data_IF_013558211141
#
_entry.id   IF_013558211141
#
_cell.length_a   1.000
_cell.length_b   1.000
_cell.length_c   1.000
_cell.angle_alpha   90.00
_cell.angle_beta   90.00
_cell.angle_gamma   90.00
#
_symmetry.space_group_name_H-M   'P 1'
#
loop_
_entity.id
_entity.type
_entity.pdbx_description
1 polymer ?
#
# COMPACT_ATOMS: atom_id res chain seq x y z
N UNK A 1 18.21 9.91 6.34
CA UNK A 1 18.16 8.69 7.23
C UNK A 1 19.11 7.89 6.11
N UNK A 2 20.24 7.11 6.36
CA UNK A 2 20.93 6.07 5.34
C UNK A 2 20.19 5.46 4.47
N UNK A 3 20.62 5.30 3.10
CA UNK A 3 20.13 4.42 2.33
C UNK A 3 20.86 3.28 2.78
N UNK A 4 19.83 2.08 2.34
CA UNK A 4 19.74 1.13 2.30
C UNK A 4 21.14 0.40 1.18
N UNK A 5 21.16 0.93 0.74
CA UNK A 5 21.65 0.93 -0.79
C UNK A 5 23.35 1.46 -0.71
N UNK A 6 23.93 0.46 -0.80
CA UNK A 6 25.62 1.13 -0.66
C UNK A 6 26.09 1.93 -1.77
N UNK A 7 25.22 1.94 -3.20
CA UNK A 7 25.46 3.19 -4.02
C UNK A 7 24.30 3.54 -4.68
N UNK A 8 24.21 4.98 -4.77
CA UNK A 8 23.09 4.93 -6.22
C UNK A 8 23.63 5.02 -7.19
N UNK A 9 23.25 4.83 -8.15
CA UNK A 9 23.83 5.00 -9.19
C UNK A 9 22.81 6.19 -10.10
N UNK A 10 22.65 6.79 -11.47
CA UNK A 10 22.01 7.66 -12.23
C UNK A 10 22.31 7.67 -13.72
N UNK A 11 21.65 6.97 -14.27
CA UNK A 11 21.97 6.86 -15.85
C UNK A 11 21.06 7.51 -16.23
N UNK A 12 21.72 9.04 -17.00
CA UNK A 12 20.94 9.41 -17.71
C UNK A 12 20.91 9.82 -19.15
N UNK A 13 19.85 8.95 -20.06
CA UNK A 13 19.72 8.96 -21.17
C UNK A 13 18.90 10.31 -21.59
N UNK A 14 17.99 11.23 -21.01
CA UNK A 14 17.33 12.39 -21.64
C UNK A 14 17.61 13.46 -21.68
N UNK A 15 18.95 13.87 -20.81
CA UNK A 15 19.96 14.60 -20.78
C UNK A 15 19.05 15.95 -20.70
N UNK A 16 18.07 16.32 -19.93
CA UNK A 16 16.99 17.52 -20.14
C UNK A 16 18.08 18.64 -19.48
N UNK A 17 17.86 19.80 -19.52
CA UNK A 17 18.60 21.05 -19.57
C UNK A 17 19.24 21.14 -17.98
N UNK A 18 18.45 20.29 -16.88
CA UNK A 18 18.70 20.68 -15.89
C UNK A 18 19.70 20.06 -15.83
N UNK A 19 19.76 18.65 -15.54
CA UNK A 19 20.48 17.37 -15.58
C UNK A 19 22.08 17.76 -16.37
N UNK A 20 22.10 17.95 -17.84
CA UNK A 20 22.94 18.09 -18.47
C UNK A 20 24.01 18.88 -17.55
N UNK A 21 23.74 19.97 -17.06
CA UNK A 21 24.37 21.48 -16.55
C UNK A 21 25.03 20.76 -15.12
N UNK A 22 24.75 19.58 -14.49
CA UNK A 22 24.89 19.52 -12.76
C UNK A 22 26.30 18.82 -12.31
N UNK A 23 26.41 19.36 -11.61
CA UNK A 23 27.86 17.91 -11.38
C UNK A 23 27.61 16.70 -10.35
N UNK A 24 26.60 17.40 -9.91
CA UNK A 24 26.22 16.80 -8.60
C UNK A 24 24.48 16.53 -8.91
N UNK A 25 24.25 15.34 -8.35
CA UNK A 25 22.82 14.34 -8.24
C UNK A 25 22.53 14.19 -6.67
N UNK A 26 21.35 14.98 -6.19
CA UNK A 26 21.06 13.80 -4.89
C UNK A 26 19.72 13.19 -5.00
N UNK A 27 19.66 12.40 -4.42
CA UNK A 27 18.15 11.21 -4.70
C UNK A 27 17.80 10.81 -3.32
N UNK A 28 16.63 10.83 -2.49
CA UNK A 28 16.37 10.49 -1.60
C UNK A 28 17.39 11.15 0.25
N UNK A 29 17.96 12.48 -0.49
CA UNK A 29 18.97 13.11 0.76
C UNK A 29 20.55 12.41 0.20
N UNK A 30 20.37 11.66 -0.87
CA UNK A 30 22.01 10.64 -0.82
C UNK A 30 22.63 11.18 -1.78
N UNK A 31 23.30 11.20 -2.05
CA UNK A 31 24.77 11.47 -3.21
C UNK A 31 24.19 10.23 -4.53
N UNK A 32 23.87 10.82 -5.73
CA UNK A 32 24.24 9.78 -6.47
C UNK A 32 25.15 9.86 -7.53
N UNK A 33 26.03 8.92 -7.94
CA UNK A 33 27.01 8.83 -9.13
C UNK A 33 26.05 9.05 -10.39
N UNK A 34 26.71 10.34 -11.16
CA UNK A 34 25.79 10.63 -11.91
C UNK A 34 26.57 10.15 -13.39
N UNK A 35 25.88 9.19 -13.44
CA UNK A 35 26.44 9.00 -15.51
C UNK A 35 25.79 9.28 -16.35
N UNK A 36 26.22 10.82 -17.20
CA UNK A 36 25.54 11.24 -18.37
C UNK A 36 26.04 10.50 -19.97
N UNK A 37 24.84 10.02 -20.25
CA UNK A 37 25.05 9.52 -21.78
C UNK A 37 24.93 10.41 -22.89
N UNK A 38 26.08 10.90 -23.61
CA UNK A 38 25.96 11.89 -24.45
C UNK A 38 25.30 11.64 -25.27
N UNK A 39 24.35 12.97 -25.69
CA UNK A 39 23.04 13.00 -26.93
C UNK A 39 23.60 11.90 -28.14
N UNK A 40 22.87 11.51 -28.53
CA UNK A 40 23.03 10.30 -29.88
C UNK A 40 24.40 9.23 -29.96
N UNK A 41 24.97 9.02 -28.74
CA UNK A 41 25.85 7.97 -28.68
C UNK A 41 25.28 6.74 -28.95
N UNK A 42 25.80 5.94 -29.58
CA UNK A 42 25.31 4.33 -29.94
C UNK A 42 25.77 3.86 -28.65
N UNK A 43 24.91 3.08 -28.50
CA UNK A 43 24.95 2.59 -26.68
C UNK A 43 25.50 1.18 -27.18
N UNK A 44 25.35 0.34 -28.33
CA UNK A 44 26.38 -0.73 -28.33
C UNK A 44 27.54 -0.27 -28.83
N UNK A 45 28.29 0.64 -29.08
CA UNK A 45 29.35 0.59 -29.06
C UNK A 45 30.21 1.32 -27.66
N UNK A 46 29.24 2.46 -26.84
CA UNK A 46 29.60 3.02 -25.69
C UNK A 46 30.87 2.02 -25.21
N UNK A 47 32.20 2.15 -24.74
CA UNK A 47 33.29 1.33 -24.26
C UNK A 47 33.86 2.42 -22.86
N UNK A 48 33.67 1.87 -21.73
CA UNK A 48 34.91 2.33 -21.03
C UNK A 48 34.51 2.74 -19.29
N UNK A 49 35.61 2.41 -18.43
CA UNK A 49 35.43 2.38 -17.54
C UNK A 49 35.18 3.89 -16.86
N UNK A 50 35.58 4.67 -17.25
CA UNK A 50 35.86 5.95 -16.84
C UNK A 50 34.10 6.72 -16.63
N UNK A 51 33.39 5.92 -16.83
CA UNK A 51 31.96 6.24 -16.44
C UNK A 51 31.36 5.38 -16.14
N UNK A 52 31.89 4.32 -15.94
CA UNK A 52 31.39 3.23 -14.90
C UNK A 52 31.40 3.24 -13.51
N UNK A 53 30.88 3.22 -12.91
CA UNK A 53 30.80 3.93 -11.09
C UNK A 53 31.68 2.50 -10.29
N UNK A 54 32.98 2.23 -10.96
CA UNK A 54 33.91 1.08 -10.40
C UNK A 54 32.66 -0.22 -9.90
N UNK A 55 33.34 -0.88 -8.94
CA UNK A 55 32.50 -2.41 -8.29
C UNK A 55 31.19 -1.98 -7.88
N UNK A 56 29.86 -3.02 -8.83
CA UNK A 56 28.94 -2.78 -8.27
C UNK A 56 28.65 -4.09 -7.87
N UNK A 57 27.50 -4.05 -7.17
CA UNK A 57 27.21 -5.10 -5.46
C UNK A 57 25.50 -5.68 -6.20
N UNK A 58 25.33 -6.40 -5.41
CA UNK A 58 23.50 -6.35 -5.23
C UNK A 58 22.61 -5.49 -4.28
N UNK A 59 23.74 -4.75 -3.52
CA UNK A 59 23.00 -4.12 -2.63
C UNK A 59 23.03 -2.12 -3.37
N UNK A 60 23.51 -1.84 -4.48
CA UNK A 60 23.47 -1.25 -5.27
C UNK A 60 22.13 -0.97 -6.53
N UNK A 61 21.76 0.05 -6.05
CA UNK A 61 20.81 0.99 -7.19
C UNK A 61 20.68 2.08 -8.03
N UNK A 62 20.33 1.11 -9.51
CA UNK A 62 20.44 2.25 -10.28
C UNK A 62 19.13 2.95 -10.96
N UNK A 63 19.26 3.96 -11.04
CA UNK A 63 18.01 4.82 -11.69
C UNK A 63 18.65 4.78 -13.27
N UNK A 64 17.57 4.49 -13.93
CA UNK A 64 17.40 4.51 -15.38
C UNK A 64 16.43 5.62 -16.43
N UNK A 65 17.03 6.99 -16.74
CA UNK A 65 15.82 8.15 -17.05
C UNK A 65 16.16 7.59 -18.46
N UNK A 66 14.77 7.86 -19.17
CA UNK A 66 14.61 7.67 -20.00
C UNK A 66 13.20 8.25 -20.84
N UNK A 67 13.32 8.91 -22.13
CA UNK A 67 11.50 8.88 -22.17
C UNK A 67 11.13 7.75 -23.31
N UNK A 68 9.96 7.52 -22.47
CA UNK A 68 9.25 6.23 -23.26
C UNK A 68 8.13 6.81 -24.05
N UNK A 69 7.28 6.18 -24.85
CA UNK A 69 5.76 6.38 -25.46
C UNK A 69 4.85 5.05 -25.32
N UNK A 70 4.05 4.99 -24.79
CA UNK A 70 2.95 4.19 -24.54
C UNK A 70 2.38 3.10 -25.54
N UNK A 71 2.90 3.53 -26.85
CA UNK A 71 2.21 2.65 -27.52
C UNK A 71 4.10 1.35 -27.74
N UNK A 72 4.72 1.87 -27.57
CA UNK A 72 5.92 1.49 -28.25
C UNK A 72 7.26 0.56 -27.01
N UNK A 73 6.66 -0.60 -26.63
CA UNK A 73 7.04 -1.46 -25.44
C UNK A 73 8.93 -2.03 -26.06
N UNK A 74 9.36 -1.83 -27.10
CA UNK A 74 10.69 -2.11 -27.01
C UNK A 74 11.63 -1.28 -27.57
N UNK A 75 11.04 0.36 -27.41
CA UNK A 75 12.26 1.33 -27.34
C UNK A 75 11.91 2.47 -26.58
N UNK A 76 13.06 3.36 -26.22
CA UNK A 76 13.21 4.32 -25.32
C UNK A 76 13.80 5.43 -26.33
N UNK A 77 14.20 6.92 -25.90
CA UNK A 77 14.32 7.84 -26.38
C UNK A 77 15.28 8.82 -25.74
N UNK A 78 15.52 9.44 -26.32
CA UNK A 78 16.67 10.51 -25.51
C UNK A 78 16.06 12.05 -26.10
N UNK A 79 15.16 12.37 -25.36
CA UNK A 79 14.58 13.38 -25.95
C UNK A 79 15.32 15.14 -25.20
N UNK A 80 16.00 15.39 -25.95
CA UNK A 80 16.24 16.86 -26.02
C UNK A 80 16.27 17.38 -27.46
N UNK A 81 16.11 17.33 -28.50
CA UNK A 81 16.08 18.09 -29.60
C UNK A 81 14.64 17.66 -30.27
N UNK A 82 14.80 18.57 -31.69
CA UNK A 82 13.12 17.76 -32.06
C UNK A 82 13.40 16.98 -32.87
N UNK A 83 13.88 15.81 -33.06
CA UNK A 83 14.39 14.79 -33.45
C UNK A 83 15.11 13.69 -32.60
N UNK A 84 13.91 13.11 -31.70
CA UNK A 84 14.99 12.07 -30.64
C UNK A 84 15.44 10.99 -31.06
N UNK A 85 16.95 10.27 -30.70
CA UNK A 85 17.22 9.13 -31.54
C UNK A 85 16.47 7.94 -30.34
N UNK A 86 16.18 7.27 -31.26
CA UNK A 86 15.42 5.78 -30.64
C UNK A 86 16.65 4.95 -30.21
N UNK A 87 16.30 3.97 -29.33
CA UNK A 87 17.27 3.03 -28.55
C UNK A 87 16.46 2.10 -28.36
N UNK A 88 16.18 1.18 -29.08
CA UNK A 88 15.88 -0.60 -29.51
C UNK A 88 16.35 -1.21 -27.64
N UNK A 89 15.31 -1.58 -27.59
CA UNK A 89 15.36 -3.17 -26.44
C UNK A 89 16.91 -3.60 -26.28
N UNK A 90 17.32 -4.18 -27.17
CA UNK A 90 18.83 -4.48 -27.61
C UNK A 90 19.68 -3.91 -27.27
N UNK A 91 19.84 -2.88 -28.03
CA UNK A 91 20.99 -1.67 -27.55
C UNK A 91 21.02 -1.03 -26.04
N UNK A 92 19.79 -1.06 -25.35
CA UNK A 92 19.64 -0.84 -23.98
C UNK A 92 20.32 -1.89 -22.67
N UNK A 93 19.72 -3.65 -23.77
CA UNK A 93 20.21 -4.76 -23.05
C UNK A 93 21.77 -4.65 -23.00
N UNK A 94 22.50 -4.32 -24.10
CA UNK A 94 23.95 -4.25 -24.26
C UNK A 94 24.60 -3.41 -23.81
N UNK A 95 24.12 -2.83 -22.98
CA UNK A 95 24.58 -1.62 -22.26
C UNK A 95 24.52 -1.32 -20.93
N UNK A 96 23.48 -2.45 -20.47
CA UNK A 96 23.49 -2.91 -19.08
C UNK A 96 24.31 -4.08 -18.95
N UNK A 97 24.25 -4.95 -20.23
CA UNK A 97 24.69 -6.12 -20.27
C UNK A 97 26.36 -5.36 -19.86
N UNK A 98 26.87 -5.26 -20.80
CA UNK A 98 28.58 -4.13 -20.51
C UNK A 98 28.80 -3.78 -18.96
N UNK A 99 27.99 -2.84 -18.34
CA UNK A 99 27.83 -2.04 -17.01
C UNK A 99 27.77 -3.59 -15.47
N UNK A 100 26.77 -4.43 -15.99
CA UNK A 100 26.30 -5.14 -14.58
C UNK A 100 26.89 -6.14 -14.95
N UNK A 101 27.71 -6.92 -15.96
CA UNK A 101 28.70 -8.45 -16.25
C UNK A 101 30.08 -8.49 -15.16
N UNK A 102 29.72 -8.22 -13.88
CA UNK A 102 30.77 -8.46 -13.19
C UNK A 102 30.04 -10.34 -12.63
N UNK A 103 31.13 -11.18 -13.03
CA UNK A 103 30.74 -12.29 -12.82
C UNK A 103 30.70 -13.11 -11.17
N UNK A 104 31.33 -11.70 -10.25
CA UNK A 104 31.57 -12.15 -8.60
C UNK A 104 30.16 -11.88 -8.08
N UNK A 105 29.12 -11.26 -8.56
CA UNK A 105 28.63 -10.23 -7.97
C UNK A 105 26.69 -10.66 -8.17
N UNK A 106 26.38 -11.99 -9.58
CA UNK A 106 24.83 -12.09 -9.61
C UNK A 106 24.36 -12.96 -8.83
N UNK A 107 24.60 -12.98 -7.49
CA UNK A 107 23.65 -14.18 -6.82
C UNK A 107 22.25 -13.80 -6.81
N UNK A 108 21.05 -14.49 -7.25
CA UNK A 108 20.14 -14.32 -7.34
C UNK A 108 19.21 -15.01 -6.43
N UNK A 109 20.13 -15.19 -5.07
CA UNK A 109 19.71 -16.02 -3.72
C UNK A 109 20.04 -14.52 -2.55
N UNK A 110 21.02 -13.31 -2.98
CA UNK A 110 21.40 -12.32 -2.51
C UNK A 110 20.24 -11.27 -1.79
N UNK A 111 19.58 -11.05 -0.98
CA UNK A 111 18.92 -10.13 -1.06
C UNK A 111 19.29 -8.74 0.01
N UNK A 112 19.33 -7.60 -0.61
CA UNK A 112 18.71 -7.15 -1.51
C UNK A 112 19.35 -7.43 -2.67
N UNK A 113 18.36 -7.65 -3.65
CA UNK A 113 19.10 -8.20 -5.30
C UNK A 113 19.49 -6.43 -5.60
N UNK A 114 20.46 -6.63 -6.86
CA UNK A 114 20.89 -5.61 -7.70
C UNK A 114 18.92 -4.59 -8.22
N UNK A 115 19.05 -3.36 -7.97
CA UNK A 115 17.62 -2.60 -7.93
C UNK A 115 18.22 -1.81 -9.55
N UNK A 116 17.00 -2.04 -10.82
CA UNK A 116 16.95 -1.02 -10.93
C UNK A 116 15.68 -0.31 -11.87
N UNK A 117 15.43 0.92 -10.86
CA UNK A 117 14.32 1.84 -11.36
C UNK A 117 14.46 2.31 -12.61
N UNK A 118 13.29 2.45 -13.19
CA UNK A 118 13.18 2.95 -14.51
C UNK A 118 12.36 4.30 -14.57
N UNK A 119 13.04 4.94 -14.51
CA UNK A 119 12.08 6.07 -14.46
C UNK A 119 11.75 7.02 -16.40
N UNK A 120 11.28 5.74 -16.83
CA UNK A 120 10.73 5.77 -17.71
C UNK A 120 9.41 6.31 -18.03
N UNK A 121 8.76 7.18 -19.39
CA UNK A 121 7.06 7.73 -19.19
C UNK A 121 6.63 6.04 -19.72
N UNK A 122 5.36 5.43 -19.01
CA UNK A 122 4.77 4.96 -19.42
C UNK A 122 5.71 3.52 -20.07
N UNK A 123 6.87 3.08 -19.17
CA UNK A 123 7.54 2.58 -19.48
C UNK A 123 7.46 0.55 -19.17
N UNK A 124 6.33 0.07 -18.42
CA UNK A 124 6.09 -1.11 -17.89
C UNK A 124 6.52 -1.94 -18.92
N UNK A 125 5.80 -2.39 -19.91
CA UNK A 125 6.25 -2.86 -21.13
C UNK A 125 7.53 -3.35 -21.28
N UNK A 126 8.46 -2.06 -21.50
CA UNK A 126 9.94 -1.96 -21.56
C UNK A 126 10.76 -2.47 -20.30
N UNK A 127 10.26 -2.02 -19.53
CA UNK A 127 10.90 -2.68 -18.47
C UNK A 127 10.59 -4.41 -18.39
N UNK A 128 9.49 -5.03 -18.33
CA UNK A 128 9.39 -6.18 -18.76
C UNK A 128 10.05 -7.10 -19.47
N UNK A 129 10.31 -6.45 -20.78
CA UNK A 129 11.06 -7.11 -22.12
C UNK A 129 12.95 -6.87 -21.09
N UNK A 130 12.43 -5.65 -20.95
CA UNK A 130 14.29 -5.46 -20.67
C UNK A 130 15.15 -6.74 -19.58
N UNK A 131 13.97 -6.70 -18.43
CA UNK A 131 14.21 -7.77 -17.29
C UNK A 131 14.92 -9.12 -18.28
N UNK A 132 13.69 -9.73 -18.64
CA UNK A 132 13.69 -10.62 -19.46
C UNK A 132 14.98 -10.74 -20.09
N UNK A 133 15.42 -9.86 -21.14
CA UNK A 133 16.61 -10.06 -21.82
C UNK A 133 17.51 -9.92 -21.24
N UNK A 134 17.66 -8.83 -20.17
CA UNK A 134 19.04 -9.03 -19.17
C UNK A 134 19.59 -10.36 -18.67
N UNK A 135 18.24 -11.45 -18.14
CA UNK A 135 18.32 -12.68 -17.50
C UNK A 135 18.67 -13.49 -19.17
N UNK A 136 18.15 -13.34 -20.21
CA UNK A 136 18.25 -14.68 -21.31
C UNK A 136 19.71 -14.34 -21.88
N UNK A 137 20.51 -13.19 -22.20
CA UNK A 137 21.58 -12.80 -22.85
C UNK A 137 22.51 -12.59 -21.60
N UNK A 138 22.65 -12.21 -20.60
CA UNK A 138 23.57 -12.13 -19.54
C UNK A 138 23.48 -12.72 -18.13
N UNK A 139 22.54 -13.24 -17.79
CA UNK A 139 22.02 -14.19 -16.75
C UNK A 139 22.21 -13.13 -15.63
N UNK A 140 21.56 -11.90 -15.93
CA UNK A 140 21.43 -10.94 -14.73
C UNK A 140 20.06 -11.00 -14.11
N UNK A 141 19.94 -11.59 -12.34
CA UNK A 141 19.02 -11.46 -11.83
C UNK A 141 18.87 -10.39 -11.08
N UNK A 142 18.05 -9.12 -12.11
CA UNK A 142 17.85 -7.96 -11.37
C UNK A 142 16.31 -7.15 -10.87
N UNK A 143 16.07 -6.95 -9.69
CA UNK A 143 14.53 -6.66 -9.42
C UNK A 143 14.48 -5.53 -10.12
N UNK A 144 13.33 -5.04 -10.88
CA UNK A 144 12.99 -3.90 -11.86
C UNK A 144 12.13 -2.86 -11.22
N UNK A 145 11.91 -1.91 -10.58
CA UNK A 145 11.06 -0.50 -10.25
C UNK A 145 10.86 -0.24 -11.92
N UNK A 146 9.33 -0.33 -12.20
CA UNK A 146 8.63 0.31 -13.28
C UNK A 146 7.58 1.35 -12.66
N UNK A 147 7.11 2.72 -13.33
CA UNK A 147 5.91 2.84 -13.60
C UNK A 147 4.94 2.40 -14.42
N UNK A 148 3.83 2.63 -14.03
CA UNK A 148 2.97 2.24 -15.14
C UNK A 148 2.04 3.51 -15.88
N UNK A 149 2.45 4.51 -15.13
CA UNK A 149 1.76 5.60 -15.87
C UNK A 149 2.82 6.32 -16.17
N UNK A 150 2.92 7.85 -17.15
CA UNK A 150 3.83 8.34 -16.87
C UNK A 150 4.16 9.27 -15.80
N UNK A 151 5.94 9.22 -16.04
CA UNK A 151 6.25 10.29 -14.94
C UNK A 151 6.97 11.24 -15.13
N UNK A 152 7.00 12.09 -14.53
CA UNK A 152 7.34 13.48 -13.88
C UNK A 152 8.09 13.53 -12.90
N UNK A 153 9.64 13.83 -12.96
CA UNK A 153 10.80 14.30 -12.17
C UNK A 153 10.91 15.63 -12.39
N UNK A 154 10.73 16.34 -10.48
CA UNK A 154 10.79 17.68 -10.42
C UNK A 154 12.06 17.41 -10.13
N UNK A 155 13.21 18.78 -10.35
CA UNK A 155 14.53 19.08 -9.74
C UNK A 155 14.47 20.42 -9.12
N UNK A 156 15.13 20.32 -8.36
CA UNK A 156 14.80 21.91 -7.63
C UNK A 156 16.69 21.95 -7.35
N UNK A 157 17.59 23.22 -8.21
CA UNK A 157 18.62 23.28 -7.95
C UNK A 157 18.81 25.19 -6.61
N UNK A 158 19.42 24.82 -6.10
CA UNK A 158 19.56 26.10 -5.02
C UNK A 158 20.44 26.52 -5.88
N UNK A 159 20.15 28.23 -5.21
CA UNK A 159 20.59 29.35 -6.25
C UNK A 159 22.07 29.33 -5.59
N UNK A 160 23.06 29.55 -6.98
CA UNK A 160 24.43 29.29 -6.45
C UNK A 160 25.31 27.84 -6.37
N UNK A 161 24.21 26.75 -6.50
CA UNK A 161 24.97 25.09 -5.81
C UNK A 161 25.48 25.04 -7.38
N UNK A 162 26.15 23.77 -7.35
CA UNK A 162 26.11 23.32 -8.51
C UNK A 162 25.73 21.41 -8.52
N UNK A 163 24.94 21.46 -7.15
CA UNK A 163 23.73 20.20 -6.93
C UNK A 163 22.53 20.39 -7.56
N UNK A 164 21.90 19.77 -7.30
CA UNK A 164 20.10 19.24 -7.81
C UNK A 164 20.03 18.60 -6.89
N UNK A 165 18.86 18.21 -6.57
CA UNK A 165 18.36 17.53 -5.70
C UNK A 165 16.50 17.00 -6.75
N UNK A 166 16.63 16.04 -6.44
CA UNK A 166 14.94 15.30 -7.49
C UNK A 166 14.04 15.05 -5.86
N UNK A 167 13.40 16.44 -5.94
CA UNK A 167 12.46 16.12 -4.65
C UNK A 167 10.60 15.53 -4.87
N UNK A 168 10.52 15.68 -6.06
CA UNK A 168 8.92 15.29 -5.93
C UNK A 168 9.49 13.78 -7.55
N UNK A 169 8.20 13.23 -7.29
CA UNK A 169 8.22 12.03 -8.54
C UNK A 169 6.51 12.22 -8.44
N UNK A 170 5.69 13.14 -9.92
CA UNK A 170 4.91 12.79 -9.66
C UNK A 170 4.12 12.10 -10.74
N UNK A 171 2.86 11.32 -11.04
CA UNK A 171 2.66 10.52 -12.30
C UNK A 171 1.16 11.23 -12.80
N UNK A 172 1.55 10.92 -14.37
CA UNK A 172 0.03 11.58 -15.04
C UNK A 172 -0.73 10.17 -16.01
N UNK A 173 -2.00 9.91 -15.79
CA UNK A 173 -2.70 9.27 -16.62
C UNK A 173 -3.16 10.64 -17.91
N UNK A 174 -3.13 10.02 -19.21
CA UNK A 174 -3.79 10.74 -19.91
C UNK A 174 -4.92 10.99 -19.60
N UNK A 175 -5.30 12.36 -19.72
CA UNK A 175 -7.19 13.08 -19.78
C UNK A 175 -7.39 13.03 -18.14
N UNK A 176 -6.33 12.69 -17.58
CA UNK A 176 -6.55 12.74 -15.78
C UNK A 176 -6.02 13.79 -14.83
N UNK A 177 -4.93 14.37 -15.60
CA UNK A 177 -4.02 15.14 -15.25
C UNK A 177 -2.62 14.56 -14.14
N UNK A 178 -2.04 14.87 -13.40
CA UNK A 178 -0.80 14.65 -12.70
C UNK A 178 -1.08 14.71 -11.13
N UNK A 179 -0.69 13.66 -10.49
CA UNK A 179 -1.27 13.30 -9.33
C UNK A 179 0.12 12.72 -8.47
N UNK A 180 0.21 13.38 -7.37
CA UNK A 180 1.03 12.93 -6.12
C UNK A 180 0.94 11.32 -5.87
N UNK A 181 2.06 10.66 -6.04
CA UNK A 181 1.79 9.07 -4.95
C UNK A 181 0.20 8.75 -5.65
N UNK A 182 0.20 8.73 -6.88
CA UNK A 182 -0.74 7.57 -7.51
C UNK A 182 -1.06 6.37 -6.86
N UNK A 183 -2.22 6.05 -6.61
CA UNK A 183 -2.21 4.68 -6.24
C UNK A 183 -1.98 3.64 -7.14
N UNK A 184 -0.92 2.52 -7.26
CA UNK A 184 -1.11 1.51 -8.69
C UNK A 184 0.02 2.10 -9.50
N UNK A 185 0.66 3.47 -9.15
CA UNK A 185 1.17 3.98 -10.35
C UNK A 185 2.93 3.32 -10.68
N UNK A 186 3.31 2.43 -9.82
CA UNK A 186 4.28 1.88 -9.38
C UNK A 186 4.57 0.30 -9.27
N UNK A 187 5.68 -0.45 -10.02
CA UNK A 187 5.20 -1.68 -9.55
C UNK A 187 7.38 -2.11 -9.32
N UNK A 188 7.34 -2.92 -8.84
CA UNK A 188 8.36 -4.16 -8.57
C UNK A 188 8.26 -5.19 -9.44
N UNK A 189 9.11 -5.26 -10.28
CA UNK A 189 8.68 -6.60 -11.29
C UNK A 189 10.31 -7.78 -10.40
N UNK A 190 9.58 -8.82 -10.19
CA UNK A 190 11.08 -9.81 -9.93
C UNK A 190 10.61 -10.65 -11.05
N UNK A 191 11.97 -11.70 -10.61
CA UNK A 191 11.97 -12.43 -11.61
C UNK A 191 12.97 -13.69 -11.33
N UNK A 192 12.67 -15.41 -11.17
CA UNK A 192 12.62 -16.08 -10.95
C UNK A 192 13.46 -16.79 -12.15
N UNK A 193 14.09 -18.21 -11.43
CA UNK A 193 15.55 -18.91 -12.39
C UNK A 193 14.48 -19.49 -13.51
N UNK A 194 13.89 -19.51 -13.54
CA UNK A 194 12.76 -20.04 -15.26
C UNK A 194 12.55 -18.86 -15.80
N UNK A 195 12.89 -17.64 -15.75
CA UNK A 195 12.43 -16.60 -16.21
C UNK A 195 11.13 -16.24 -16.20
N UNK A 196 10.40 -16.47 -15.43
CA UNK A 196 8.80 -16.11 -14.80
C UNK A 196 9.33 -14.94 -14.18
N UNK A 197 8.26 -13.82 -14.67
CA UNK A 197 8.66 -12.23 -13.99
C UNK A 197 7.22 -12.62 -13.83
N UNK A 198 7.19 -11.93 -11.72
CA UNK A 198 6.19 -11.41 -11.25
C UNK A 198 6.05 -10.01 -11.14
N UNK A 199 4.97 -9.60 -11.11
CA UNK A 199 4.36 -7.92 -10.75
C UNK A 199 3.99 -7.68 -9.52
N UNK A 200 4.46 -7.27 -8.78
CA UNK A 200 4.00 -6.68 -7.20
C UNK A 200 4.04 -5.07 -7.19
N UNK A 201 2.43 -4.89 -6.68
CA UNK A 201 2.30 -3.07 -6.31
C UNK A 201 2.93 -2.75 -5.51
N UNK A 202 4.22 -1.96 -5.87
CA UNK A 202 5.01 -1.22 -4.89
C UNK A 202 4.44 -0.29 -3.62
N UNK A 203 2.70 0.24 -3.90
CA UNK A 203 1.68 0.22 -2.92
C UNK A 203 0.83 -0.83 -1.88
N UNK A 204 0.59 -1.70 -2.29
CA UNK A 204 0.21 -3.26 -2.03
C UNK A 204 1.20 -3.90 -0.51
N UNK A 205 2.14 -3.90 -1.71
CA UNK A 205 3.86 -4.52 -0.15
C UNK A 205 4.29 -3.45 0.75
N UNK A 206 4.09 -1.91 0.91
CA UNK A 206 4.23 -1.03 1.62
C UNK A 206 2.91 -0.97 2.33
N UNK A 207 1.83 -1.24 1.88
CA UNK A 207 0.50 -1.40 2.98
C UNK A 207 0.42 -2.31 3.96
N UNK A 208 0.49 -3.71 3.42
CA UNK A 208 0.99 -4.78 3.87
C UNK A 208 2.19 -4.92 4.83
N UNK A 209 3.48 -3.88 4.94
CA UNK A 209 4.95 -3.47 5.67
C UNK A 209 4.18 -2.55 6.74
N UNK A 210 3.30 -1.58 6.63
CA UNK A 210 1.96 -0.81 7.33
C UNK A 210 1.50 -2.01 8.32
N UNK A 211 0.32 -2.63 7.67
CA UNK A 211 -0.38 -2.95 8.77
C UNK A 211 0.53 -4.03 9.68
N UNK A 212 1.66 -5.22 9.19
CA UNK A 212 2.03 -5.45 10.20
C UNK A 212 2.54 -5.10 11.37
N UNK A 213 3.99 -3.48 11.06
CA UNK A 213 4.48 -2.64 12.03
C UNK A 213 3.29 -2.24 12.85
N UNK A 214 2.15 -2.13 12.00
CA UNK A 214 1.15 -0.87 12.95
C UNK A 214 0.41 -1.86 14.13
N UNK A 215 0.02 -3.15 13.93
CA UNK A 215 -0.35 -3.89 14.26
C UNK A 215 0.30 -4.71 15.67
N UNK A 216 1.91 -4.75 15.21
CA UNK A 216 2.91 -5.66 16.29
C UNK A 216 2.88 -3.95 17.21
N UNK A 217 3.11 -2.93 16.81
CA UNK A 217 3.23 -2.00 17.96
C UNK A 217 2.26 -1.83 18.60
N UNK A 218 1.07 -2.04 18.41
CA UNK A 218 -0.30 -2.04 19.61
C UNK A 218 0.16 -2.78 20.63
N UNK A 219 0.53 -4.19 20.04
CA UNK A 219 0.70 -5.36 21.07
C UNK A 219 1.50 -4.89 22.09
N UNK A 220 3.07 -4.78 21.59
CA UNK A 220 4.33 -4.26 22.38
C UNK A 220 3.60 -2.62 23.32
N UNK A 221 3.23 -1.95 22.74
CA UNK A 221 2.27 -0.91 23.20
C UNK A 221 1.54 -0.97 24.51
N UNK A 222 0.77 -1.77 24.25
CA UNK A 222 -0.42 -2.34 25.29
C UNK A 222 0.39 -2.85 26.44
N UNK A 223 0.98 -4.21 25.97
CA UNK A 223 1.74 -4.99 27.33
C UNK A 223 2.37 -3.74 27.59
N UNK A 224 3.12 -2.91 27.42
CA UNK A 224 3.85 -1.80 27.92
C UNK A 224 3.57 -1.15 29.27
N UNK A 225 2.24 -0.77 28.58
CA UNK A 225 1.35 0.32 29.38
C UNK A 225 -0.01 -0.17 30.37
N UNK A 226 -0.42 -0.99 30.00
CA UNK A 226 -1.75 -1.54 30.20
C UNK A 226 -1.59 -1.67 31.59
N UNK A 227 -2.51 -1.44 32.63
CA UNK A 227 -2.54 -2.24 34.58
C UNK A 227 -3.32 -3.44 34.39
N UNK A 228 -2.56 -4.14 34.42
CA UNK A 228 -2.43 -6.05 34.88
C UNK A 228 -3.41 -5.72 35.87
N UNK A 229 -3.43 -5.48 37.13
CA UNK A 229 -4.08 -5.19 37.97
C UNK A 229 -5.92 -5.01 37.86
N UNK A 230 -6.28 -4.82 36.65
CA UNK A 230 -7.60 -4.69 35.89
C UNK A 230 -7.29 -5.96 34.90
N UNK A 231 -8.49 -7.08 35.42
CA UNK A 231 -8.41 -8.33 34.71
C UNK A 231 -8.63 -8.19 33.31
N UNK A 232 -9.27 -7.47 32.66
CA UNK A 232 -9.98 -6.96 31.09
C UNK A 232 -8.58 -6.92 30.41
N UNK A 233 -7.54 -6.36 31.11
CA UNK A 233 -6.80 -5.92 30.48
C UNK A 233 -5.55 -7.19 30.08
N UNK A 234 -5.98 -8.71 30.67
CA UNK A 234 -5.86 -9.57 30.19
C UNK A 234 -6.36 -10.03 28.94
N UNK A 235 -7.81 -10.07 28.72
CA UNK A 235 -8.84 -10.55 27.91
C UNK A 235 -8.31 -9.56 26.53
N UNK A 236 -7.87 -7.77 26.49
CA UNK A 236 -7.91 -7.35 25.46
C UNK A 236 -5.95 -7.87 24.85
N UNK A 237 -4.99 -8.13 25.63
CA UNK A 237 -4.09 -8.43 25.38
C UNK A 237 -3.93 -9.70 24.65
N UNK A 238 -5.09 -10.45 25.18
CA UNK A 238 -4.95 -11.84 24.44
C UNK A 238 -5.55 -11.45 23.14
N UNK A 239 -6.93 -10.63 23.09
CA UNK A 239 -7.31 -10.47 21.64
C UNK A 239 -6.19 -9.71 20.65
N UNK A 240 -5.32 -8.97 21.22
CA UNK A 240 -4.32 -8.28 20.53
C UNK A 240 -3.43 -9.09 19.85
N UNK A 241 -2.98 -9.98 20.59
CA UNK A 241 -1.89 -11.25 20.87
C UNK A 241 -2.20 -12.47 19.38
N UNK A 242 -3.75 -12.72 19.31
CA UNK A 242 -4.03 -13.18 18.76
C UNK A 242 -4.59 -13.06 16.94
N UNK A 243 -4.89 -11.64 17.20
CA UNK A 243 -4.99 -10.92 15.93
C UNK A 243 -3.74 -10.55 15.04
N UNK A 244 -2.61 -10.29 16.05
CA UNK A 244 -1.46 -10.28 15.55
C UNK A 244 -0.85 -11.79 14.98
N UNK A 245 -1.07 -12.85 15.76
CA UNK A 245 -0.50 -14.14 15.06
C UNK A 245 -1.15 -14.25 13.60
N UNK A 246 -2.81 -13.92 13.66
CA UNK A 246 -3.27 -14.51 12.23
C UNK A 246 -3.02 -13.14 11.57
N UNK A 247 -2.66 -12.30 11.52
CA UNK A 247 -1.78 -11.22 10.78
C UNK A 247 -0.70 -11.78 9.78
N UNK A 248 0.34 -12.32 11.07
CA UNK A 248 1.54 -13.04 10.40
C UNK A 248 1.55 -14.37 9.65
N UNK A 249 0.28 -14.83 10.07
CA UNK A 249 -0.07 -16.08 9.44
C UNK A 249 -0.48 -15.89 8.04
N UNK A 250 -1.38 -15.33 8.21
CA UNK A 250 -1.53 -14.97 6.31
C UNK A 250 -0.52 -14.32 5.69
N UNK A 251 0.42 -13.14 6.56
CA UNK A 251 1.24 -12.79 5.31
C UNK A 251 2.18 -14.02 5.00
N UNK A 252 2.64 -15.26 5.92
CA UNK A 252 3.86 -16.17 5.64
C UNK A 252 3.44 -17.07 4.64
N UNK A 253 1.51 -17.26 5.02
CA UNK A 253 1.13 -18.13 3.87
C UNK A 253 0.96 -17.71 2.86
N UNK A 254 0.80 -16.40 2.48
CA UNK A 254 0.54 -16.02 0.90
C UNK A 254 1.42 -14.71 0.15
N UNK A 255 2.54 -14.06 0.82
CA UNK A 255 3.05 -13.02 0.73
C UNK A 255 4.35 -13.55 -0.41
N UNK A 256 4.55 -14.93 -0.57
CA UNK A 256 5.76 -15.15 -1.35
C UNK A 256 4.68 -15.89 -2.83
N UNK A 257 3.43 -15.92 -2.66
CA UNK A 257 2.82 -16.58 -3.79
C UNK A 257 1.85 -15.13 -4.94
N UNK A 258 1.18 -14.20 -4.22
CA UNK A 258 0.42 -13.60 -4.75
C UNK A 258 0.54 -12.10 -3.67
N UNK A 259 0.97 -11.16 -3.62
CA UNK A 259 1.12 -10.15 -3.02
C UNK A 259 -0.55 -9.36 -2.76
N UNK A 260 -1.41 -9.24 -4.23
CA UNK A 260 -2.95 -8.71 -4.21
C UNK A 260 -3.45 -9.89 -3.69
N UNK A 261 -3.36 -10.92 -3.98
CA UNK A 261 -4.36 -11.66 -2.81
C UNK A 261 -3.79 -11.60 -1.39
N UNK A 262 -2.45 -11.50 -1.01
CA UNK A 262 -2.23 -11.33 0.86
C UNK A 262 -2.79 -9.94 1.35
N UNK A 263 -2.84 -8.77 0.33
CA UNK A 263 -3.09 -7.21 0.41
C UNK A 263 -5.12 -7.28 0.31
N UNK A 264 -5.54 -8.14 -0.06
CA UNK A 264 -6.69 -8.35 -0.24
C UNK A 264 -7.40 -9.56 1.33
N UNK A 265 -6.37 -10.23 1.62
CA UNK A 265 -6.52 -11.29 2.33
C UNK A 265 -7.01 -10.24 3.57
N UNK A 266 -5.74 -9.52 4.27
CA UNK A 266 -5.36 -8.71 5.11
C UNK A 266 -6.29 -7.95 5.26
N UNK A 267 -6.76 -7.23 3.90
CA UNK A 267 -8.30 -6.06 4.46
C UNK A 267 -9.20 -7.07 5.04
N UNK A 268 -9.44 -7.85 4.08
CA UNK A 268 -10.68 -8.73 4.76
C UNK A 268 -10.77 -9.03 6.34
N UNK A 269 -9.48 -9.53 6.88
CA UNK A 269 -9.07 -9.45 8.04
C UNK A 269 -9.12 -8.20 9.48
N UNK A 270 -8.65 -7.37 8.89
CA UNK A 270 -9.20 -6.07 9.21
C UNK A 270 -10.34 -5.39 9.59
N UNK A 271 -10.80 -5.90 7.87
CA UNK A 271 -12.61 -5.33 7.92
C UNK A 271 -13.15 -6.37 9.14
N UNK A 272 -13.07 -7.48 9.48
CA UNK A 272 -13.19 -8.49 9.91
C UNK A 272 -13.57 -8.18 11.68
N UNK A 273 -12.59 -7.30 12.38
CA UNK A 273 -12.37 -7.02 13.54
C UNK A 273 -13.03 -5.93 13.85
N UNK A 274 -14.46 -5.16 12.81
CA UNK A 274 -14.82 -3.97 13.17
C UNK A 274 -16.19 -4.76 13.23
N UNK A 275 -16.13 -5.85 13.12
CA UNK A 275 -18.34 -5.99 12.85
C UNK A 275 -18.42 -6.64 14.46
N UNK A 276 -19.73 -6.73 14.57
CA UNK A 276 -20.35 -7.55 15.59
C UNK A 276 -20.69 -8.72 15.82
N UNK A 277 -20.25 -9.28 14.35
CA UNK A 277 -19.84 -11.05 14.04
C UNK A 277 -18.31 -11.46 14.30
N UNK A 278 -17.32 -10.95 14.63
CA UNK A 278 -16.03 -10.91 14.71
C UNK A 278 -15.77 -12.04 15.73
N UNK A 279 -14.67 -12.69 15.86
CA UNK A 279 -14.21 -13.28 16.78
C UNK A 279 -14.54 -12.68 17.93
N UNK A 280 -14.92 -13.38 19.12
CA UNK A 280 -14.56 -12.58 20.33
C UNK A 280 -13.50 -12.27 21.16
N UNK A 281 -12.09 -12.74 20.48
CA UNK A 281 -10.93 -11.99 21.05
C UNK A 281 -10.49 -11.04 20.25
N UNK A 282 -11.57 -10.82 18.81
CA UNK A 282 -11.14 -9.46 18.30
C UNK A 282 -11.91 -8.22 18.69
N UNK A 283 -13.05 -8.55 19.36
CA UNK A 283 -14.07 -8.11 20.10
C UNK A 283 -13.27 -7.21 21.14
N UNK A 284 -12.73 -8.33 22.02
CA UNK A 284 -11.84 -8.07 23.28
C UNK A 284 -10.91 -7.18 23.10
N UNK A 285 -10.16 -7.12 21.47
CA UNK A 285 -8.75 -6.23 21.43
C UNK A 285 -9.53 -4.99 20.57
N UNK A 286 -10.46 -4.72 20.41
CA UNK A 286 -11.07 -4.00 19.76
C UNK A 286 -11.86 -3.36 21.25
N UNK A 287 -11.75 -3.25 22.92
CA UNK A 287 -11.47 -2.36 23.75
C UNK A 287 -10.64 -1.50 23.95
N UNK A 288 -9.20 -1.74 22.98
CA UNK A 288 -8.38 -0.80 23.58
C UNK A 288 -8.48 0.35 21.88
N UNK A 289 -9.10 1.71 22.61
CA UNK A 289 -9.47 2.68 21.58
C UNK A 289 -7.63 2.89 20.68
N UNK A 290 -6.41 2.83 20.75
CA UNK A 290 -5.53 3.22 19.74
C UNK A 290 -5.51 2.17 19.01
N UNK A 291 -6.08 0.82 19.20
CA UNK A 291 -6.16 -0.46 18.31
C UNK A 291 -7.25 -0.14 17.27
N UNK A 292 -8.50 0.60 17.77
CA UNK A 292 -9.52 0.87 17.24
C UNK A 292 -9.30 1.86 15.72
N UNK A 293 -8.37 2.66 16.27
CA UNK A 293 -7.88 3.63 15.55
C UNK A 293 -6.42 3.38 14.16
N UNK A 294 -5.65 2.25 15.16
CA UNK A 294 -4.51 1.90 13.96
C UNK A 294 -5.60 0.89 12.97
N UNK A 295 -6.52 0.32 13.15
CA UNK A 295 -7.84 -0.67 12.62
C UNK A 295 -8.24 0.14 11.76
N UNK A 296 -8.61 1.14 11.85
CA UNK A 296 -9.65 2.11 11.17
C UNK A 296 -8.63 2.94 9.73
N UNK A 297 -7.64 3.32 10.56
CA UNK A 297 -6.43 3.83 9.73
C UNK A 297 -6.33 3.08 8.35
N UNK A 298 -6.00 2.02 8.93
CA UNK A 298 -5.15 0.84 8.13
C UNK A 298 -6.39 0.27 6.62
N UNK A 299 -7.24 0.20 7.46
CA UNK A 299 -9.06 -0.43 6.43
C UNK A 299 -9.10 0.67 5.45
N UNK A 300 -8.59 2.53 5.65
CA UNK A 300 -9.04 3.66 5.10
C UNK A 300 -7.93 3.40 3.43
N UNK A 301 -6.54 3.10 4.45
CA UNK A 301 -5.45 3.40 3.67
C UNK A 301 -5.62 2.57 2.25
N UNK A 302 -6.36 1.03 3.21
CA UNK A 302 -6.44 -0.60 2.12
C UNK A 302 -7.20 -0.16 1.18
N UNK A 303 -8.39 0.63 1.06
CA UNK A 303 -9.28 0.78 0.14
C UNK A 303 -9.15 1.63 -0.72
N UNK A 304 -7.98 2.36 -0.72
CA UNK A 304 -7.28 3.41 -1.59
C UNK A 304 -6.00 2.68 -2.34
N UNK A 305 -5.48 1.75 -1.72
CA UNK A 305 -3.87 1.07 -1.84
C UNK A 305 -4.38 -0.10 -3.13
N UNK A 306 -5.21 -1.08 -2.09
CA UNK A 306 -5.33 -2.54 -3.03
C UNK A 306 -6.69 -2.33 -4.02
N UNK A 307 -6.06 -2.90 -5.09
CA UNK A 307 -7.34 -3.49 -6.48
C UNK A 307 -7.90 -4.46 -6.02
N UNK A 308 -9.35 -4.35 -5.44
CA UNK A 308 -10.37 -5.42 -4.83
C UNK A 308 -10.71 -6.01 -6.45
N UNK A 309 -10.05 -7.63 -6.25
CA UNK A 309 -10.60 -8.82 -7.06
C UNK A 309 -12.19 -8.85 -6.98
N UNK A 310 -12.70 -9.60 -8.01
CA UNK A 310 -14.11 -9.79 -8.34
C UNK A 310 -14.82 -10.30 -7.36
N UNK A 311 -14.23 -11.49 -6.80
CA UNK A 311 -14.63 -12.10 -5.61
C UNK A 311 -14.66 -11.83 -4.25
N UNK A 312 -13.85 -10.45 -3.58
CA UNK A 312 -13.73 -9.75 -2.64
C UNK A 312 -14.97 -8.89 -2.63
N UNK A 313 -15.24 -8.29 -3.91
CA UNK A 313 -16.51 -7.05 -4.52
C UNK A 313 -17.91 -7.88 -4.06
N UNK A 314 -17.86 -8.83 -4.56
CA UNK A 314 -18.90 -9.85 -4.58
C UNK A 314 -19.11 -10.31 -2.89
N UNK A 315 -18.03 -10.30 -2.50
CA UNK A 315 -17.88 -10.84 -1.17
C UNK A 315 -18.07 -9.72 0.06
N UNK A 316 -18.05 -8.41 -0.66
CA UNK A 316 -18.21 -7.22 0.23
C UNK A 316 -19.72 -6.60 -0.13
N UNK A 317 -20.38 -7.18 -1.12
CA UNK A 317 -21.81 -6.76 -1.76
C UNK A 317 -22.75 -7.45 -0.56
N UNK A 318 -22.21 -9.09 -0.67
CA UNK A 318 -22.66 -9.84 0.36
C UNK A 318 -22.92 -9.80 1.72
N UNK A 319 -21.80 -8.78 1.68
CA UNK A 319 -21.35 -8.81 3.35
C UNK A 319 -21.94 -7.48 4.25
N UNK A 320 -22.14 -6.44 2.82
CA UNK A 320 -22.93 -5.18 3.01
C UNK A 320 -24.33 -5.31 3.63
N UNK A 321 -24.65 -6.56 2.31
CA UNK A 321 -26.63 -6.62 2.26
C UNK A 321 -26.82 -7.63 3.79
N UNK A 322 -26.22 -8.35 4.32
CA UNK A 322 -25.84 -9.02 5.56
C UNK A 322 -26.47 -8.28 6.45
N UNK A 323 -25.25 -7.13 6.40
CA UNK A 323 -25.20 -6.17 7.71
C UNK A 323 -26.28 -5.32 7.94
N UNK A 324 -27.07 -4.97 6.40
CA UNK A 324 -28.15 -4.05 6.24
C UNK A 324 -29.39 -4.64 6.61
N UNK A 325 -29.79 -6.05 6.00
CA UNK A 325 -30.01 -7.17 6.44
C UNK A 325 -30.36 -7.22 8.13
N UNK A 326 -29.25 -7.56 9.10
CA UNK A 326 -28.85 -7.22 10.32
C UNK A 326 -29.66 -6.47 11.36
N UNK A 327 -29.27 -5.25 10.38
CA UNK A 327 -29.55 -3.89 11.10
C UNK A 327 -30.77 -3.67 10.73
N UNK A 328 -31.21 -3.85 9.84
CA UNK A 328 -32.71 -3.94 9.61
C UNK A 328 -33.67 -4.81 10.58
N UNK A 329 -33.09 -6.16 10.78
CA UNK A 329 -33.49 -6.84 11.69
C UNK A 329 -33.41 -6.49 12.96
N UNK A 330 -32.21 -5.35 13.53
CA UNK A 330 -32.47 -4.97 14.70
C UNK A 330 -33.60 -4.19 15.15
N UNK A 331 -33.49 -3.66 14.06
CA UNK A 331 -34.47 -2.14 13.94
C UNK A 331 -35.56 -2.87 13.97
N UNK A 332 -36.16 -4.16 13.43
CA UNK A 332 -37.19 -4.12 13.16
C UNK A 332 -37.58 -5.21 14.89
N UNK A 333 -36.67 -5.83 15.47
CA UNK A 333 -36.85 -6.63 16.32
C UNK A 333 -36.78 -5.64 17.86
N UNK A 334 -36.49 -4.37 17.99
CA UNK A 334 -36.43 -3.72 19.30
C UNK A 334 -37.83 -2.67 19.06
N UNK A 335 -38.33 -2.21 18.20
CA UNK A 335 -39.75 -1.46 18.25
C UNK A 335 -40.68 -2.41 18.74
N UNK A 336 -40.93 -3.80 18.18
CA UNK A 336 -42.40 -4.44 18.72
C UNK A 336 -42.31 -5.41 20.24
N UNK A 337 -41.49 -5.99 21.36
CA UNK A 337 -41.29 -6.32 21.93
C UNK A 337 -41.52 -4.70 23.35
N UNK A 338 -40.99 -3.45 22.80
CA UNK A 338 -41.41 -2.20 24.23
C UNK A 338 -43.04 -2.50 24.05
N UNK A 339 -43.22 -2.19 22.10
CA UNK A 339 -44.58 -1.24 22.43
C UNK A 339 -45.45 -2.89 22.84
N UNK A 340 -45.20 -4.28 22.32
CA UNK A 340 -46.21 -5.10 22.80
C UNK A 340 -46.19 -5.28 24.68
N UNK A 341 -44.99 -5.26 24.97
CA UNK A 341 -45.08 -5.60 26.77
C UNK A 341 -45.59 -4.00 27.22
N UNK A 342 -45.74 -3.18 26.98
CA UNK A 342 -46.62 -1.55 27.18
C UNK A 342 -48.27 -1.99 27.20
N UNK A 343 -48.51 -3.12 25.52
CA UNK A 343 -50.11 -2.53 25.18
C UNK A 343 -50.39 -3.34 26.37
N UNK A 344 -50.04 -4.77 26.85
CA UNK A 344 -49.97 -5.96 27.34
C UNK A 344 -50.31 -5.18 28.72
N UNK A 345 -49.87 -4.12 29.36
CA UNK A 345 -49.66 -3.63 30.57
C UNK A 345 -50.72 -2.86 30.80
N UNK A 346 -51.29 -1.74 29.48
CA UNK A 346 -52.28 -1.28 29.79
C UNK A 346 -53.61 -1.75 29.65
N UNK A 347 -53.58 -3.02 28.68
CA UNK A 347 -54.48 -3.50 28.50
C UNK A 347 -54.91 -4.44 29.36
N UNK A 348 -54.08 -4.84 30.59
CA UNK A 348 -54.56 -5.69 31.97
C UNK A 348 -54.94 -4.56 33.04
N UNK A 349 -53.99 -3.47 32.88
CA UNK A 349 -54.77 -1.97 34.07
C UNK A 349 -56.34 -1.97 33.44
N UNK A 350 -56.79 -1.42 31.90
CA UNK A 350 -58.15 -1.34 31.75
C UNK A 350 -58.67 -2.34 31.76
N UNK A 351 -58.28 -3.49 32.05
CA UNK A 351 -59.17 -4.42 32.29
C UNK A 351 -59.72 -4.95 34.04
N UNK A 352 -58.62 -4.26 34.53
CA UNK A 352 -58.83 -4.29 36.12
C UNK A 352 -59.62 -2.84 36.82
N UNK A 353 -59.50 -1.79 35.72
CA UNK A 353 -60.60 -0.70 35.44
C UNK A 353 -61.37 -0.94 35.81
N UNK A 354 -62.13 -1.42 34.63
CA UNK A 354 -63.45 -2.12 34.40
C UNK A 354 -64.26 -2.84 34.79
N UNK A 355 -63.31 -3.58 35.83
CA UNK A 355 -63.92 -4.73 36.78
C UNK A 355 -64.25 -3.48 38.28
N UNK A 356 -63.33 -3.33 38.43
CA UNK A 356 -63.59 -2.74 40.30
C UNK A 356 -63.30 -1.48 40.60
N UNK A 357 -63.71 -0.30 39.20
CA UNK A 357 -63.22 0.46 39.28
C UNK A 357 -62.49 1.86 39.04
N UNK A 358 -62.06 3.02 38.38
CA UNK A 358 -60.66 3.62 38.23
C UNK A 358 -59.86 4.00 39.17
N UNK A 359 -60.92 4.31 40.31
CA UNK A 359 -59.97 4.88 41.58
C UNK A 359 -59.02 3.39 42.05
N UNK A 360 -59.21 2.59 41.89
CA UNK A 360 -58.28 0.98 42.19
C UNK A 360 -57.29 0.98 41.48
N UNK A 361 -57.02 1.89 40.38
CA UNK A 361 -55.66 1.75 39.49
C UNK A 361 -54.87 3.18 39.89
N UNK A 362 -55.75 4.31 39.63
CA UNK A 362 -55.06 5.45 39.65
C UNK A 362 -53.55 5.36 40.16
N UNK A 363 -52.93 5.13 41.26
CA UNK A 363 -51.50 5.18 41.78
C UNK A 363 -50.67 4.56 40.89
N UNK A 364 -51.27 3.15 40.77
CA UNK A 364 -50.13 2.24 39.43
C UNK A 364 -50.34 3.48 37.99
N UNK A 365 -51.05 3.93 37.76
CA UNK A 365 -51.47 4.45 36.37
C UNK A 365 -50.27 5.70 36.60
N UNK A 366 -50.43 6.59 37.59
CA UNK A 366 -49.51 7.20 37.36
C UNK A 366 -48.26 6.82 37.90
N UNK A 367 -47.83 6.24 38.62
CA UNK A 367 -46.62 5.56 38.70
C UNK A 367 -45.54 5.04 37.32
N UNK A 368 -46.92 4.22 36.80
CA UNK A 368 -46.58 3.62 34.88
C UNK A 368 -45.93 5.10 34.08
N UNK A 369 -46.96 6.04 33.92
CA UNK A 369 -46.61 7.33 33.85
C UNK A 369 -45.15 8.31 33.88
N UNK A 370 -45.20 7.98 34.87
CA UNK A 370 -43.43 8.85 35.77
C UNK A 370 -42.67 8.02 35.24
N UNK A 371 -42.41 6.92 35.31
CA UNK A 371 -41.44 6.08 34.14
C UNK A 371 -40.88 6.31 33.25
N UNK A 372 -42.01 7.19 32.29
CA UNK A 372 -41.75 7.74 30.94
C UNK A 372 -41.07 9.09 30.49
N UNK A 373 -40.98 9.45 31.76
CA UNK A 373 -40.23 11.36 31.63
C UNK A 373 -38.56 10.95 32.38
N UNK A 374 -37.62 10.75 31.29
CA UNK A 374 -35.95 10.94 31.51
C UNK A 374 -36.19 12.71 32.05
N UNK A 375 -35.71 12.91 32.74
CA UNK A 375 -35.65 14.53 33.00
C UNK A 375 -34.62 14.89 32.23
N UNK A 376 -35.37 16.08 31.01
CA UNK A 376 -34.44 17.29 30.51
C UNK A 376 -34.82 18.03 31.89
N UNK A 377 -33.69 18.40 32.89
CA UNK A 377 -33.86 19.35 33.81
C UNK A 377 -32.90 20.66 33.56
N UNK A 378 -33.05 21.55 32.93
CA UNK A 378 -32.52 22.92 33.70
C UNK A 378 -32.60 23.73 34.85
N UNK A 379 -31.54 23.79 35.73
CA UNK A 379 -31.44 24.15 36.22
C UNK A 379 -30.60 25.14 35.81
#
# INVERSE_FOLDING_TARGET
MYSKYDKLIYINLTQDQITANIDTLIIHETPAILVKIPDGSDLKTLQGPDFFPGAITNQTKIYFSAHGREELEDMVLDRQNRDPKIYGLDDVAIYFGKLLTNPDFKNPDVIPRLTLVMSVCEGLGFAKKLQIKLLDDYGLYIDVIANKNVLHEQFIKPTEERMVYLTHRETSNKGVGREYKRPHSKVLLTIDRAGSQQEVDAYELKWIENVLNGIHQQVASFSKWANFENPENFSILEGLTVFCKDVDTLVSLSIGKDIQLTANNLLALLQSCQKISADPLYQQAMNYEMFQHVITKLINEGARYINPNMEMQEYFHALGELESQKNKMIRDKVAPNIFQAQKAIYSGLLIEASEYGIESILDKLERAMQSVTPGIHPS
#
